data_IF_661469112111
#
_entry.id   IF_661469112111
#
_cell.length_a   1.000
_cell.length_b   1.000
_cell.length_c   1.000
_cell.angle_alpha   90.00
_cell.angle_beta   90.00
_cell.angle_gamma   90.00
#
_symmetry.space_group_name_H-M   'P 1'
#
loop_
_entity.id
_entity.type
_entity.pdbx_description
1 polymer ?
#
# COMPACT_ATOMS: atom_id res chain seq x y z
N UNK A 1 13.35 -15.61 15.65
CA UNK A 1 13.21 -14.86 14.98
C UNK A 1 12.10 -13.73 14.16
N UNK A 2 11.40 -14.31 13.56
CA UNK A 2 9.85 -14.20 13.49
C UNK A 2 9.32 -12.90 14.44
N UNK A 3 8.77 -13.12 15.57
CA UNK A 3 8.51 -12.67 16.88
C UNK A 3 9.19 -11.09 17.02
N UNK A 4 10.61 -11.33 16.92
CA UNK A 4 11.44 -9.82 17.65
C UNK A 4 11.72 -8.98 15.90
N UNK A 5 11.29 -9.34 15.21
CA UNK A 5 10.87 -8.34 14.03
C UNK A 5 9.46 -7.83 14.11
N UNK A 6 8.44 -8.48 14.19
CA UNK A 6 6.72 -7.75 14.25
C UNK A 6 6.88 -6.77 15.85
N UNK A 7 8.05 -6.88 16.59
CA UNK A 7 8.06 -6.06 18.37
C UNK A 7 9.06 -5.04 17.58
N UNK A 8 9.47 -4.89 16.67
CA UNK A 8 10.40 -3.63 16.66
C UNK A 8 9.94 -3.31 15.31
N UNK A 9 9.67 -1.67 15.27
CA UNK A 9 8.49 -0.94 14.34
C UNK A 9 10.25 -0.84 13.55
N UNK A 10 11.22 -0.20 14.07
CA UNK A 10 11.99 0.10 12.83
C UNK A 10 13.15 -0.84 11.85
N UNK A 11 12.60 -2.37 12.53
CA UNK A 11 13.41 -3.03 11.74
C UNK A 11 12.19 -3.99 10.61
N UNK A 12 10.53 -3.83 11.15
CA UNK A 12 9.85 -4.03 10.46
C UNK A 12 9.57 -3.42 9.57
N UNK A 13 9.81 -1.90 9.36
CA UNK A 13 9.76 -0.97 8.21
C UNK A 13 10.50 -1.51 7.62
N UNK A 14 12.47 -1.64 7.56
CA UNK A 14 13.03 -2.26 7.05
C UNK A 14 13.41 -3.22 6.01
N UNK A 15 12.43 -4.24 7.20
CA UNK A 15 12.13 -5.73 5.92
C UNK A 15 10.72 -5.29 4.90
N UNK A 16 9.82 -4.78 5.37
CA UNK A 16 8.82 -4.25 4.61
C UNK A 16 9.45 -3.63 3.65
N UNK A 17 10.16 -3.28 2.74
CA UNK A 17 10.58 -1.91 2.60
C UNK A 17 11.47 -3.05 1.62
N UNK A 18 12.74 -3.83 1.91
CA UNK A 18 13.65 -4.77 1.23
C UNK A 18 12.48 -5.31 0.34
N UNK A 19 11.56 -6.27 1.16
CA UNK A 19 10.26 -7.05 0.34
C UNK A 19 10.06 -6.22 -1.05
N UNK A 20 9.60 -5.33 -0.55
CA UNK A 20 8.69 -4.19 -1.49
C UNK A 20 9.52 -4.22 -2.69
N UNK A 21 11.13 -3.24 -2.57
CA UNK A 21 12.13 -3.23 -3.37
C UNK A 21 12.40 -4.77 -4.30
N UNK A 22 12.46 -5.71 -3.64
CA UNK A 22 13.05 -6.94 -4.49
C UNK A 22 12.59 -7.54 -5.36
N UNK A 23 10.64 -7.53 -4.83
CA UNK A 23 9.49 -7.63 -5.60
C UNK A 23 9.38 -6.76 -6.67
N UNK A 24 9.42 -5.63 -6.81
CA UNK A 24 9.11 -4.64 -7.88
C UNK A 24 10.47 -4.72 -8.35
N UNK A 25 11.51 -5.02 -8.27
CA UNK A 25 12.85 -4.69 -9.22
C UNK A 25 12.84 -5.30 -10.17
N UNK A 26 12.39 -6.15 -10.55
CA UNK A 26 12.50 -6.84 -12.21
C UNK A 26 11.58 -6.75 -12.87
N UNK A 27 10.08 -6.50 -12.48
CA UNK A 27 8.62 -6.34 -13.09
C UNK A 27 8.73 -4.84 -13.09
N UNK A 28 8.86 -4.10 -12.47
CA UNK A 28 8.95 -2.35 -12.57
C UNK A 28 10.11 -1.36 -12.47
N UNK A 29 10.71 -1.86 -11.21
CA UNK A 29 11.74 -0.47 -11.73
C UNK A 29 12.57 -0.46 -12.62
N UNK A 30 13.51 -2.19 -13.30
CA UNK A 30 14.45 -2.10 -14.06
C UNK A 30 14.03 -1.69 -15.70
N UNK A 31 12.62 -2.30 -15.83
CA UNK A 31 12.32 -1.85 -17.09
C UNK A 31 12.04 -0.11 -17.26
N UNK A 32 11.74 0.53 -16.07
CA UNK A 32 11.39 1.95 -16.14
C UNK A 32 12.70 2.65 -16.41
N UNK A 33 13.52 2.21 -15.50
CA UNK A 33 15.12 3.07 -15.57
C UNK A 33 15.28 3.83 -16.44
N UNK A 34 15.17 3.85 -17.44
CA UNK A 34 15.80 4.80 -18.83
C UNK A 34 14.66 5.67 -19.09
N UNK A 35 13.52 5.72 -18.42
CA UNK A 35 12.12 6.63 -19.06
C UNK A 35 12.26 7.68 -17.57
N UNK A 36 12.74 8.47 -17.78
CA UNK A 36 12.97 9.54 -16.65
C UNK A 36 11.42 10.14 -15.91
N UNK A 37 10.63 10.86 -16.49
CA UNK A 37 9.86 11.28 -16.05
C UNK A 37 8.85 10.10 -15.21
N UNK A 38 8.57 9.26 -16.20
CA UNK A 38 7.95 7.96 -15.65
C UNK A 38 8.74 7.19 -13.89
N UNK A 39 9.84 7.41 -14.12
CA UNK A 39 10.71 6.69 -13.02
C UNK A 39 10.38 7.30 -11.52
N UNK A 40 10.23 9.03 -11.50
CA UNK A 40 9.90 9.50 -10.13
C UNK A 40 8.54 9.27 -9.52
N UNK A 41 7.40 9.31 -10.71
CA UNK A 41 6.50 9.06 -10.61
C UNK A 41 6.03 7.47 -9.74
N UNK A 42 6.82 6.56 -10.66
CA UNK A 42 6.94 5.30 -9.63
C UNK A 42 7.51 4.75 -8.37
N UNK A 43 8.50 5.80 -8.79
CA UNK A 43 9.37 5.69 -7.14
C UNK A 43 8.17 6.43 -6.07
N UNK A 44 7.25 7.32 -6.10
CA UNK A 44 6.45 8.10 -5.61
C UNK A 44 5.41 6.61 -5.01
N UNK A 45 4.82 6.29 -5.85
CA UNK A 45 4.03 4.81 -5.63
C UNK A 45 4.38 3.67 -4.92
N UNK A 46 6.12 3.55 -4.75
CA UNK A 46 6.55 2.50 -4.32
C UNK A 46 6.96 2.80 -2.96
N UNK A 47 6.84 4.04 -2.77
CA UNK A 47 7.32 4.60 -1.66
C UNK A 47 5.84 4.71 -0.86
N UNK A 48 4.70 5.22 -1.21
CA UNK A 48 3.50 4.70 -0.85
C UNK A 48 3.29 3.39 -0.43
N UNK A 49 3.38 2.43 -1.43
CA UNK A 49 2.74 1.22 -1.04
C UNK A 49 3.81 0.42 -0.11
N UNK A 50 4.94 1.04 0.61
CA UNK A 50 5.76 0.83 1.54
C UNK A 50 5.62 1.05 2.46
N UNK A 51 4.99 2.28 2.75
CA UNK A 51 4.25 2.54 4.05
C UNK A 51 3.18 2.47 4.18
N UNK A 52 2.16 2.16 2.95
CA UNK A 52 0.69 1.69 3.13
C UNK A 52 0.86 -0.52 3.78
N UNK A 53 1.76 -0.98 3.14
CA UNK A 53 2.03 -2.47 3.71
C UNK A 53 2.19 -2.46 5.25
N UNK A 54 3.16 -1.52 5.30
CA UNK A 54 4.20 -1.46 6.86
C UNK A 54 3.28 -1.25 7.85
N UNK A 55 2.26 0.15 7.45
CA UNK A 55 0.92 0.37 8.26
C UNK A 55 -0.33 -0.34 8.37
N UNK A 56 0.07 -1.25 7.75
CA UNK A 56 -1.48 -2.10 7.51
C UNK A 56 -0.70 -3.53 8.50
N UNK A 57 0.60 -3.79 8.50
CA UNK A 57 0.62 -4.99 9.59
C UNK A 57 0.77 -4.58 10.63
N UNK A 58 1.26 -2.86 10.85
CA UNK A 58 1.08 -2.72 12.38
C UNK A 58 -0.18 -2.43 12.99
N UNK A 59 -1.15 -2.20 12.11
CA UNK A 59 -2.54 -1.90 12.32
C UNK A 59 -3.31 -3.48 13.02
N UNK A 60 -3.14 -4.79 11.94
CA UNK A 60 -2.94 -5.86 11.79
C UNK A 60 -2.65 -6.06 13.08
N UNK A 61 -1.21 -6.55 13.82
CA UNK A 61 -0.72 -6.75 14.68
C UNK A 61 -1.38 -5.91 15.99
N UNK A 62 -1.68 -4.89 15.99
CA UNK A 62 -2.43 -4.14 16.98
C UNK A 62 -3.85 -4.67 17.09
N UNK A 63 -4.58 -4.92 16.34
CA UNK A 63 -5.96 -5.23 16.37
C UNK A 63 -5.78 -6.78 16.95
N UNK A 64 -5.02 -8.02 16.56
CA UNK A 64 -4.91 -8.47 16.72
C UNK A 64 -4.53 -8.79 18.97
N UNK A 65 -3.86 -8.29 19.24
CA UNK A 65 -4.06 -7.47 21.06
C UNK A 65 -4.56 -6.76 21.66
N UNK A 66 -5.49 -6.05 20.67
CA UNK A 66 -6.14 -5.13 21.49
C UNK A 66 -8.08 -5.33 21.26
N UNK A 67 -8.11 -5.94 19.84
CA UNK A 67 -9.48 -6.22 19.51
C UNK A 67 -10.71 -5.18 18.74
N UNK A 68 -9.62 -3.64 19.51
CA UNK A 68 -10.24 -2.66 19.14
C UNK A 68 -10.97 -2.39 17.69
N UNK A 69 -12.02 -2.20 17.38
CA UNK A 69 -13.06 -2.33 16.37
C UNK A 69 -12.96 -1.13 15.23
N UNK A 70 -11.92 0.12 16.30
CA UNK A 70 -11.03 1.57 15.42
C UNK A 70 -9.81 0.51 14.53
N UNK A 71 -9.26 -0.01 14.96
CA UNK A 71 -7.82 -0.54 14.44
C UNK A 71 -7.98 -1.81 13.41
N UNK A 72 -9.26 -2.79 13.11
CA UNK A 72 -10.01 -3.24 12.08
C UNK A 72 -10.06 -1.98 11.09
N UNK A 73 -11.13 -0.87 11.48
CA UNK A 73 -11.26 -0.03 10.31
C UNK A 73 -10.02 0.88 9.79
N UNK A 74 -8.73 0.80 10.70
CA UNK A 74 -7.57 1.98 10.24
C UNK A 74 -6.91 0.58 9.32
N UNK A 75 -7.07 -0.94 10.04
CA UNK A 75 -6.27 -1.89 8.87
C UNK A 75 -7.01 -1.94 7.58
N UNK A 76 -8.42 -1.78 7.77
CA UNK A 76 -9.07 -2.21 5.80
C UNK A 76 -8.54 -0.61 5.30
N UNK A 77 -8.81 0.31 6.07
CA UNK A 77 -8.25 1.78 4.96
C UNK A 77 -6.57 1.20 4.80
N UNK A 78 -5.57 1.25 5.35
CA UNK A 78 -4.44 0.92 4.83
C UNK A 78 -4.19 0.04 3.95
N UNK A 79 -5.14 -1.20 4.25
CA UNK A 79 -5.17 -2.37 3.23
C UNK A 79 -5.93 -1.82 1.65
N UNK A 80 -6.95 -0.87 2.00
CA UNK A 80 -7.15 -0.10 0.53
C UNK A 80 -6.85 1.11 0.17
N UNK A 81 -5.44 1.70 1.00
CA UNK A 81 -4.62 2.59 0.26
C UNK A 81 -3.60 1.70 -0.67
N UNK A 82 -3.03 0.39 0.08
CA UNK A 82 -2.08 -0.59 -0.68
C UNK A 82 -2.40 -0.77 -1.64
N UNK A 83 -3.83 -1.15 -1.95
CA UNK A 83 -4.49 -1.68 -3.26
C UNK A 83 -4.63 -0.97 -4.32
N UNK A 84 -4.81 0.26 -3.81
CA UNK A 84 -4.65 1.83 -4.21
C UNK A 84 -3.03 1.62 -5.64
N UNK A 85 -2.18 1.66 -4.56
CA UNK A 85 -0.95 1.87 -5.11
C UNK A 85 -0.57 0.59 -6.10
N UNK A 86 -0.76 -0.95 -5.74
CA UNK A 86 -0.93 -1.72 -6.56
C UNK A 86 -1.44 -1.29 -7.90
N UNK A 87 -2.83 -0.72 -7.90
CA UNK A 87 -3.24 -0.54 -8.87
C UNK A 87 -2.78 0.27 -9.83
N UNK A 88 -2.32 1.65 -9.15
CA UNK A 88 -1.36 2.62 -10.22
C UNK A 88 -0.44 2.27 -10.63
N UNK A 89 0.58 1.42 -9.89
CA UNK A 89 1.77 0.60 -10.34
C UNK A 89 1.88 0.06 -11.94
N UNK A 90 0.27 -1.25 -11.50
CA UNK A 90 0.08 -1.71 -12.45
C UNK A 90 -0.19 -0.92 -13.76
N UNK A 91 -1.24 -0.10 -13.87
CA UNK A 91 -1.39 0.74 -14.86
C UNK A 91 -0.53 1.24 -15.52
N UNK A 92 1.05 2.02 -14.66
CA UNK A 92 1.96 2.73 -15.02
C UNK A 92 2.59 1.66 -15.65
N UNK A 93 3.13 0.61 -15.00
CA UNK A 93 3.79 -0.59 -15.36
C UNK A 93 4.07 -1.12 -16.52
N UNK A 94 2.30 -1.30 -16.95
CA UNK A 94 1.68 -2.15 -18.27
C UNK A 94 0.96 -1.09 -18.86
N UNK A 95 1.40 -0.37 -20.06
CA UNK A 95 0.16 -0.29 -20.86
C UNK A 95 -1.23 -0.56 -21.36
N UNK A 96 -0.89 -2.35 -21.42
CA UNK A 96 -1.72 -2.80 -22.03
C UNK A 96 -2.86 -3.25 -21.63
N UNK A 97 -2.54 -3.11 -19.70
CA UNK A 97 -3.73 -3.48 -18.72
C UNK A 97 -4.26 -1.91 -18.04
N UNK A 98 -4.54 -1.16 -19.13
CA UNK A 98 -5.14 0.20 -19.11
C UNK A 98 -6.72 0.34 -17.96
N UNK A 99 -7.81 -1.02 -18.50
CA UNK A 99 -9.17 -1.22 -17.79
C UNK A 99 -9.77 -2.69 -17.28
N UNK A 100 -9.97 -2.48 -16.42
CA UNK A 100 -10.82 -3.50 -16.21
C UNK A 100 -12.36 -4.06 -15.96
N UNK A 101 -12.82 -4.50 -17.70
CA UNK A 101 -13.96 -4.68 -18.04
C UNK A 101 -14.25 -3.20 -18.83
N UNK A 102 -14.98 -2.45 -17.46
CA UNK A 102 -15.75 -1.32 -18.18
C UNK A 102 -14.92 -0.08 -17.23
N UNK A 103 -14.21 -0.42 -16.20
CA UNK A 103 -13.95 0.68 -15.26
C UNK A 103 -11.75 0.81 -15.71
N UNK A 104 -11.79 2.02 -16.39
CA UNK A 104 -10.29 2.45 -16.05
C UNK A 104 -9.57 2.34 -14.49
N UNK A 105 -8.44 1.50 -14.80
CA UNK A 105 -7.36 1.78 -13.75
C UNK A 105 -7.49 2.68 -12.78
N UNK A 106 -6.99 3.43 -13.34
CA UNK A 106 -6.88 4.85 -13.00
C UNK A 106 -7.84 5.23 -12.09
N UNK A 107 -8.96 5.03 -12.57
CA UNK A 107 -10.35 5.48 -11.62
C UNK A 107 -10.62 4.50 -10.68
N UNK A 108 -10.17 2.81 -10.62
CA UNK A 108 -10.31 2.36 -9.67
C UNK A 108 -9.20 2.71 -8.36
N UNK A 109 -8.05 3.25 -9.04
CA UNK A 109 -7.05 3.53 -7.73
C UNK A 109 -7.92 4.81 -7.19
N UNK A 110 -8.06 5.88 -7.80
CA UNK A 110 -9.10 6.77 -6.89
C UNK A 110 -10.00 6.61 -6.10
N UNK A 111 -10.81 5.47 -6.76
CA UNK A 111 -11.96 5.47 -5.82
C UNK A 111 -11.50 4.30 -4.84
N UNK A 112 -10.43 3.86 -4.45
CA UNK A 112 -9.70 3.03 -3.30
C UNK A 112 -9.13 3.75 -2.32
N UNK A 113 -8.61 5.05 -2.67
CA UNK A 113 -8.08 6.06 -2.13
C UNK A 113 -9.12 6.63 -1.71
N UNK A 114 -9.95 7.38 -2.27
CA UNK A 114 -11.14 7.46 -1.51
C UNK A 114 -12.05 6.97 -0.64
N UNK A 115 -12.01 4.99 -0.71
CA UNK A 115 -12.61 4.64 0.27
C UNK A 115 -11.48 4.95 1.95
N UNK A 116 -10.17 4.61 1.23
CA UNK A 116 -9.65 4.58 2.40
C UNK A 116 -9.46 5.80 3.41
N UNK A 117 -9.37 6.81 2.35
CA UNK A 117 -10.14 8.20 3.64
C UNK A 117 -11.23 7.77 4.10
N UNK A 118 -11.90 7.59 3.67
CA UNK A 118 -13.45 7.37 4.29
C UNK A 118 -13.58 6.17 5.24
N UNK A 119 -12.63 5.03 5.09
CA UNK A 119 -12.68 4.07 6.51
C UNK A 119 -11.36 5.04 7.48
N UNK A 120 -10.50 5.48 6.82
CA UNK A 120 -9.30 6.38 8.02
C UNK A 120 -10.27 7.34 8.96
N UNK A 121 -10.66 8.50 8.23
CA UNK A 121 -12.34 9.16 8.60
C UNK A 121 -13.18 8.76 9.72
N UNK A 122 -13.81 7.42 9.27
CA UNK A 122 -14.83 6.82 10.30
C UNK A 122 -13.70 6.05 11.68
N UNK A 123 -12.17 5.66 11.17
CA UNK A 123 -11.55 5.24 12.80
C UNK A 123 -11.26 5.78 13.28
N UNK A 124 -10.98 7.80 12.98
CA UNK A 124 -10.51 8.81 13.53
C UNK A 124 -11.74 8.86 14.85
N UNK A 125 -12.80 9.29 14.11
CA UNK A 125 -13.96 9.16 14.62
C UNK A 125 -14.40 8.51 15.85
N UNK A 126 -14.27 7.36 15.89
CA UNK A 126 -14.71 6.20 16.30
C UNK A 126 -13.73 5.90 17.83
N UNK A 127 -14.75 5.95 18.80
CA UNK A 127 -14.88 6.16 20.52
C UNK A 127 -14.93 4.97 21.29
N UNK A 128 -14.09 3.98 20.59
CA UNK A 128 -14.67 2.64 21.33
C UNK A 128 -13.15 2.14 21.27
#
# INVERSE_FOLDING_TARGET
>A
MLGQVLESKPTLFSVTAVVVVMILAIPVIIPHMLHGYHMAHIALHIIGLTLALFLTVLAVTSYHRTKSRRLLISTLAFACFAASEVVVVIYVAWPPLTNIGILPMAELGHLLVFAALGLLAMAVFRND
#
